data_IF_745724999437
#
_entry.id   IF_745724999437
#
_cell.length_a   1.000
_cell.length_b   1.000
_cell.length_c   1.000
_cell.angle_alpha   90.00
_cell.angle_beta   90.00
_cell.angle_gamma   90.00
#
_symmetry.space_group_name_H-M   'P 1'
#
loop_
_entity.id
_entity.type
_entity.pdbx_description
1 polymer ?
#
# COMPACT_ATOMS: atom_id res chain seq x y z
N UNK A 1 21.00 -28.20 2.61
CA UNK A 1 20.09 -26.83 2.23
C UNK A 1 20.10 -26.01 3.28
N UNK A 2 20.77 -24.80 3.34
CA UNK A 2 20.85 -23.96 4.73
C UNK A 2 19.21 -23.27 4.30
N UNK A 3 18.20 -24.17 5.40
CA UNK A 3 16.77 -23.28 5.38
C UNK A 3 16.92 -22.12 6.65
N UNK A 4 16.20 -21.30 6.09
CA UNK A 4 16.30 -20.01 6.86
C UNK A 4 15.06 -19.30 7.16
N UNK A 5 14.55 -19.54 8.16
CA UNK A 5 12.99 -19.34 8.98
C UNK A 5 12.76 -17.85 9.52
N UNK A 6 11.51 -17.47 8.90
CA UNK A 6 11.24 -15.98 9.36
C UNK A 6 10.77 -16.72 10.99
N UNK A 7 11.08 -15.20 11.68
CA UNK A 7 10.72 -15.27 12.88
C UNK A 7 10.28 -13.99 13.62
N UNK A 8 8.89 -13.79 13.21
CA UNK A 8 7.70 -12.77 13.50
C UNK A 8 7.45 -12.71 15.23
N UNK A 9 7.61 -13.40 15.57
CA UNK A 9 7.80 -13.75 17.18
C UNK A 9 8.86 -12.99 17.84
N UNK A 10 9.69 -12.20 16.91
CA UNK A 10 10.68 -11.37 17.65
C UNK A 10 10.63 -10.14 17.32
N UNK A 11 9.62 -9.31 16.77
CA UNK A 11 8.95 -8.55 16.33
C UNK A 11 7.97 -7.87 17.23
N UNK A 12 8.40 -6.70 18.19
CA UNK A 12 7.55 -6.03 19.22
C UNK A 12 7.05 -5.16 18.46
N UNK A 13 5.30 -5.16 18.96
CA UNK A 13 4.60 -4.12 18.71
C UNK A 13 3.77 -3.00 19.93
N UNK A 14 3.60 -2.08 19.73
CA UNK A 14 2.29 -1.11 21.11
C UNK A 14 1.01 -1.37 20.94
N UNK A 15 0.59 -1.74 19.73
CA UNK A 15 -1.18 -2.17 19.80
C UNK A 15 -1.39 -3.17 20.48
N UNK A 16 -0.04 -4.38 20.70
CA UNK A 16 -0.51 -5.92 20.79
C UNK A 16 0.11 -6.21 21.58
N UNK A 17 0.29 -7.69 22.83
CA UNK A 17 1.40 -8.41 23.25
C UNK A 17 2.08 -9.17 21.98
N UNK A 18 3.47 -9.33 22.73
CA UNK A 18 4.29 -10.82 22.06
C UNK A 18 3.05 -11.83 21.67
N UNK A 19 3.29 -12.42 20.92
CA UNK A 19 2.14 -14.17 20.48
C UNK A 19 3.12 -14.88 19.89
N UNK A 20 3.12 -16.17 19.81
CA UNK A 20 3.88 -17.20 19.21
C UNK A 20 3.08 -17.62 17.87
N UNK A 21 4.25 -17.77 17.12
CA UNK A 21 3.92 -17.74 15.56
C UNK A 21 4.00 -19.25 14.88
N UNK A 22 3.49 -19.27 13.90
CA UNK A 22 3.13 -20.79 13.23
C UNK A 22 3.69 -20.27 11.83
N UNK A 23 5.19 -20.96 11.48
CA UNK A 23 5.81 -20.76 10.20
C UNK A 23 5.95 -21.70 9.28
N UNK A 24 5.28 -21.86 8.34
CA UNK A 24 5.37 -22.74 7.16
C UNK A 24 5.87 -22.77 6.31
N UNK A 25 6.71 -23.64 5.46
CA UNK A 25 7.82 -23.61 4.28
C UNK A 25 6.37 -23.28 3.12
N UNK A 26 6.95 -22.07 2.43
CA UNK A 26 5.79 -22.00 0.70
C UNK A 26 6.97 -21.24 -0.16
N UNK A 27 6.37 -21.31 -1.06
CA UNK A 27 7.16 -21.36 -2.43
C UNK A 27 7.40 -19.52 -2.84
N UNK A 28 8.95 -19.48 -3.53
CA UNK A 28 8.50 -18.34 -4.07
C UNK A 28 7.73 -17.49 -5.07
N UNK A 29 6.99 -17.60 -5.19
CA UNK A 29 6.09 -17.37 -6.14
C UNK A 29 4.84 -16.83 -5.35
N UNK A 30 3.97 -15.68 -6.79
CA UNK A 30 3.22 -15.06 -5.91
C UNK A 30 2.00 -15.71 -5.87
N UNK A 31 1.28 -14.83 -4.70
CA UNK A 31 0.23 -15.68 -3.88
C UNK A 31 0.39 -17.06 -2.67
N UNK A 32 1.61 -17.40 -2.88
CA UNK A 32 1.93 -18.23 -1.93
C UNK A 32 2.77 -17.93 -0.65
N UNK A 33 2.96 -16.85 -0.53
CA UNK A 33 3.48 -16.34 0.71
C UNK A 33 2.25 -15.38 0.93
N UNK A 34 2.18 -15.43 2.56
CA UNK A 34 1.05 -14.93 3.38
C UNK A 34 1.38 -14.51 5.11
N UNK A 35 0.60 -13.36 5.46
CA UNK A 35 0.87 -13.33 7.09
C UNK A 35 -0.73 -13.43 6.93
N UNK A 36 -1.00 -13.85 8.39
CA UNK A 36 -2.71 -14.05 8.84
C UNK A 36 -2.36 -13.79 10.48
N UNK A 37 -2.71 -12.43 10.58
CA UNK A 37 -1.99 -11.95 11.76
C UNK A 37 -2.87 -11.69 13.23
N UNK A 38 -4.25 -12.60 13.12
CA UNK A 38 -5.26 -12.96 13.68
C UNK A 38 -4.96 -14.05 14.37
N UNK A 39 -4.36 -15.53 13.10
CA UNK A 39 -3.87 -16.92 13.53
C UNK A 39 -2.49 -17.05 14.17
N UNK A 40 -1.86 -15.71 13.68
CA UNK A 40 0.16 -15.69 13.87
C UNK A 40 0.24 -17.06 13.61
N UNK A 41 -0.12 -16.25 11.72
CA UNK A 41 0.63 -17.92 10.46
C UNK A 41 1.33 -17.15 9.24
N UNK A 42 2.20 -17.79 8.91
CA UNK A 42 3.03 -17.22 8.06
C UNK A 42 3.68 -18.39 6.93
N UNK A 43 3.51 -17.69 6.02
CA UNK A 43 3.85 -19.03 4.80
C UNK A 43 4.82 -18.28 4.10
N UNK A 44 5.72 -18.73 3.96
CA UNK A 44 7.03 -17.98 3.31
C UNK A 44 7.63 -18.98 2.57
N UNK A 45 8.82 -18.27 1.92
CA UNK A 45 9.75 -19.59 1.24
C UNK A 45 11.20 -19.42 2.21
N UNK A 46 12.00 -20.72 2.87
CA UNK A 46 12.62 -21.32 3.61
C UNK A 46 14.19 -20.73 2.92
N UNK A 47 13.89 -20.94 1.51
CA UNK A 47 15.47 -21.09 0.77
C UNK A 47 16.59 -19.35 0.98
N UNK A 48 18.14 -19.71 0.87
CA UNK A 48 18.78 -18.43 1.11
C UNK A 48 19.38 -18.20 0.55
N UNK A 49 18.55 -17.44 -1.18
CA UNK A 49 18.89 -17.26 -2.03
C UNK A 49 17.67 -15.59 -1.70
N UNK A 50 18.33 -14.19 -2.04
CA UNK A 50 17.76 -12.96 -2.02
C UNK A 50 16.41 -12.83 -2.27
N UNK A 51 16.01 -13.64 -3.32
CA UNK A 51 14.66 -13.56 -3.68
C UNK A 51 13.76 -14.27 -2.22
N UNK A 52 14.02 -14.94 -1.73
CA UNK A 52 13.33 -15.75 -0.61
C UNK A 52 13.48 -14.74 0.69
N UNK A 53 14.68 -14.39 1.14
CA UNK A 53 15.21 -13.13 1.61
C UNK A 53 14.04 -12.14 1.87
N UNK A 54 14.06 -11.83 0.34
CA UNK A 54 13.05 -10.28 0.28
C UNK A 54 11.04 -10.76 0.92
N UNK A 55 11.11 -11.84 -0.11
CA UNK A 55 9.66 -12.06 0.46
C UNK A 55 9.39 -12.14 2.19
N UNK A 56 10.49 -12.85 3.18
CA UNK A 56 10.57 -13.01 4.50
C UNK A 56 10.50 -11.84 5.24
N UNK A 57 11.30 -11.20 4.32
CA UNK A 57 11.30 -9.81 4.70
C UNK A 57 9.83 -8.72 4.90
N UNK A 58 8.96 -8.89 3.53
CA UNK A 58 7.87 -8.55 3.56
C UNK A 58 6.85 -9.11 4.17
N UNK A 59 6.41 -10.32 4.28
CA UNK A 59 5.95 -11.09 5.44
C UNK A 59 5.69 -10.47 7.01
N UNK A 60 7.09 -10.32 7.09
CA UNK A 60 7.80 -10.31 8.30
C UNK A 60 7.35 -8.94 8.42
N UNK A 61 7.01 -7.63 8.02
CA UNK A 61 6.87 -6.16 7.87
C UNK A 61 5.25 -6.30 7.83
N UNK A 62 4.69 -7.24 7.31
CA UNK A 62 3.42 -7.32 7.91
C UNK A 62 3.07 -7.47 8.99
N UNK A 63 3.51 -8.44 9.67
CA UNK A 63 3.79 -8.83 11.09
C UNK A 63 3.86 -7.77 12.20
N UNK A 64 4.93 -6.91 11.37
CA UNK A 64 5.22 -6.13 12.31
C UNK A 64 4.04 -4.72 12.39
N UNK A 65 4.05 -4.43 11.15
CA UNK A 65 3.40 -3.10 10.94
C UNK A 65 1.93 -2.75 10.46
N UNK A 66 0.71 -3.94 10.01
CA UNK A 66 -0.08 -4.28 9.62
C UNK A 66 -1.57 -4.28 10.54
N UNK A 67 -2.41 -3.57 10.61
CA UNK A 67 -3.52 -3.69 11.33
C UNK A 67 -3.92 -5.45 11.20
N UNK A 68 -4.34 -5.23 12.93
CA UNK A 68 -5.29 -7.24 12.98
C UNK A 68 -6.52 -6.54 13.39
N UNK A 69 -7.23 -5.82 13.12
CA UNK A 69 -8.64 -4.93 13.25
C UNK A 69 -8.75 -3.78 12.29
N UNK A 70 -9.15 -3.96 10.95
CA UNK A 70 -9.43 -2.92 10.17
C UNK A 70 -10.30 -1.86 10.57
N UNK A 71 -11.09 -1.33 11.87
CA UNK A 71 -12.70 -0.71 11.77
C UNK A 71 -11.84 0.17 10.55
N UNK A 72 -12.81 0.79 9.46
CA UNK A 72 -12.75 1.57 8.54
C UNK A 72 -13.80 2.73 8.58
N UNK A 73 -13.32 3.72 9.06
CA UNK A 73 -14.08 5.45 9.59
C UNK A 73 -15.47 4.89 8.35
N UNK A 74 -16.39 5.19 9.10
CA UNK A 74 -17.31 5.76 8.16
C UNK A 74 -17.55 6.26 6.92
N UNK A 75 -16.87 7.87 7.59
CA UNK A 75 -16.44 8.13 6.56
C UNK A 75 -15.21 7.87 4.93
N UNK A 76 -15.04 6.76 4.95
CA UNK A 76 -14.40 6.35 4.34
C UNK A 76 -14.88 5.44 3.70
N UNK A 77 -16.15 4.82 3.64
CA UNK A 77 -17.11 3.67 3.34
C UNK A 77 -17.18 3.67 1.62
N UNK A 78 -16.66 5.07 1.21
CA UNK A 78 -16.83 5.38 -0.05
C UNK A 78 -14.80 4.07 -0.92
N UNK A 79 -13.92 3.84 0.01
CA UNK A 79 -13.09 2.68 -0.37
C UNK A 79 -13.45 2.05 0.07
N UNK A 80 -12.80 0.24 -1.29
CA UNK A 80 -13.07 -0.64 -1.17
C UNK A 80 -11.89 -1.06 -0.58
N UNK A 81 -12.77 -2.50 -0.11
CA UNK A 81 -11.37 -2.53 0.66
C UNK A 81 -10.45 -3.85 0.36
N UNK A 82 -10.67 -4.03 -1.07
CA UNK A 82 -9.21 -3.99 -2.56
C UNK A 82 -8.52 -3.00 -2.25
N UNK A 83 -8.70 -1.73 -2.42
CA UNK A 83 -8.36 -0.27 -2.35
C UNK A 83 -7.30 -0.14 -1.07
N UNK A 84 -7.71 -1.07 0.24
CA UNK A 84 -6.95 -0.62 1.41
C UNK A 84 -6.37 -1.28 1.34
N UNK A 85 -6.09 -2.61 0.72
CA UNK A 85 -5.31 -4.00 1.32
C UNK A 85 -4.07 -3.54 0.45
N UNK A 86 -4.18 -3.71 -1.14
CA UNK A 86 -3.21 -2.73 -1.76
C UNK A 86 -2.25 -1.45 -1.65
N UNK A 87 -3.52 -0.83 -1.02
CA UNK A 87 -2.36 0.59 -0.40
C UNK A 87 -1.12 0.45 0.59
N UNK A 88 -1.80 -0.74 1.49
CA UNK A 88 -1.28 -1.39 2.72
C UNK A 88 0.03 -2.09 1.97
N UNK A 89 -0.14 -2.87 0.66
CA UNK A 89 1.01 -3.56 0.01
C UNK A 89 1.85 -2.61 -0.63
N UNK A 90 1.62 -1.50 -0.90
CA UNK A 90 2.58 0.14 -1.05
C UNK A 90 3.25 0.25 0.20
N UNK A 91 2.92 0.39 1.62
CA UNK A 91 3.23 1.26 2.93
C UNK A 91 4.23 -0.13 3.26
N UNK A 92 4.18 -1.13 2.69
CA UNK A 92 4.79 -2.67 3.62
C UNK A 92 6.25 -2.38 2.48
N UNK A 93 5.84 -2.57 1.25
CA UNK A 93 6.75 -2.62 0.23
C UNK A 93 7.51 -1.33 0.33
N UNK A 94 7.16 0.05 0.48
CA UNK A 94 8.46 0.90 0.97
C UNK A 94 9.21 0.74 2.18
N UNK A 95 8.32 0.39 3.31
CA UNK A 95 8.98 0.26 4.49
C UNK A 95 10.21 -0.64 4.60
N UNK A 96 10.13 -2.10 3.61
CA UNK A 96 11.03 -3.33 3.79
C UNK A 96 12.25 -2.78 3.16
N UNK A 97 12.27 -1.57 2.05
CA UNK A 97 13.05 -1.10 1.32
C UNK A 97 13.88 0.56 2.18
N UNK A 98 13.03 0.68 3.00
CA UNK A 98 13.76 1.62 4.06
C UNK A 98 14.58 0.49 4.72
N UNK A 99 13.72 -0.59 5.56
CA UNK A 99 14.99 -1.27 6.04
C UNK A 99 16.31 -1.81 5.58
N UNK A 100 16.29 -1.42 4.20
CA UNK A 100 17.37 -2.13 3.60
C UNK A 100 17.60 -3.50 2.75
N UNK A 101 16.16 -3.81 2.86
CA UNK A 101 16.17 -5.36 1.89
C UNK A 101 16.48 -4.90 0.19
N UNK A 102 16.73 -5.71 -0.46
CA UNK A 102 16.75 -4.90 -2.37
C UNK A 102 15.28 -5.75 -2.99
N UNK A 103 14.24 -5.08 -2.32
CA UNK A 103 12.98 -5.46 -3.16
C UNK A 103 12.89 -4.94 -4.33
N UNK A 104 13.43 -3.93 -4.53
CA UNK A 104 13.46 -2.96 -6.10
C UNK A 104 14.35 -4.05 -7.14
N UNK A 105 15.17 -4.70 -6.63
CA UNK A 105 16.27 -6.21 -6.88
C UNK A 105 15.78 -7.43 -6.98
N UNK A 106 14.98 -7.62 -6.13
CA UNK A 106 14.76 -9.13 -5.98
C UNK A 106 13.02 -9.57 -5.71
N UNK A 107 12.12 -8.69 -5.29
CA UNK A 107 11.15 -8.76 -4.96
C UNK A 107 9.93 -8.74 -6.38
N UNK A 108 10.03 -9.74 -7.35
CA UNK A 108 9.32 -10.08 -8.28
C UNK A 108 8.91 -11.67 -8.67
N UNK A 109 8.38 -12.35 -9.16
CA UNK A 109 8.23 -13.42 -9.37
C UNK A 109 8.45 -14.27 -10.93
N UNK A 110 8.01 -12.90 -11.97
CA UNK A 110 8.70 -13.00 -13.33
C UNK A 110 6.92 -13.07 -14.17
N UNK A 111 6.21 -13.07 -13.50
CA UNK A 111 4.69 -13.56 -14.02
C UNK A 111 4.30 -11.86 -14.38
N UNK A 112 5.24 -10.53 -14.15
CA UNK A 112 4.37 -9.63 -14.06
C UNK A 112 3.96 -8.92 -15.51
N UNK A 113 5.04 -9.38 -16.51
CA UNK A 113 4.66 -8.76 -17.60
C UNK A 113 3.33 -9.51 -18.51
N UNK A 114 3.32 -10.81 -17.86
CA UNK A 114 2.42 -11.66 -18.73
C UNK A 114 1.19 -11.21 -17.81
N UNK A 115 0.89 -10.98 -16.24
CA UNK A 115 -0.16 -10.26 -16.27
C UNK A 115 -0.64 -8.96 -16.56
N UNK A 116 0.10 -7.78 -16.72
CA UNK A 116 0.25 -6.39 -17.39
C UNK A 116 -0.61 -6.86 -18.58
N UNK A 117 0.07 -7.37 -19.14
CA UNK A 117 -0.36 -8.13 -20.67
C UNK A 117 -1.96 -8.62 -20.67
N UNK A 118 -2.43 -9.54 -20.15
CA UNK A 118 -3.70 -10.00 -19.48
C UNK A 118 -4.94 -8.96 -18.90
N UNK A 119 -4.66 -8.12 -17.89
CA UNK A 119 -5.02 -7.07 -16.84
C UNK A 119 -5.34 -6.01 -18.24
N UNK A 120 -4.41 -5.32 -19.18
CA UNK A 120 -4.78 -4.40 -20.75
C UNK A 120 -5.72 -5.08 -21.35
N UNK A 121 -5.71 -6.91 -22.21
CA UNK A 121 -6.05 -7.66 -22.54
C UNK A 121 -7.80 -7.23 -22.25
N UNK A 122 -7.74 -7.57 -20.95
CA UNK A 122 -9.42 -7.63 -20.44
C UNK A 122 -9.93 -6.39 -19.96
N UNK A 123 -9.02 -5.41 -20.36
CA UNK A 123 -9.63 -3.98 -20.32
C UNK A 123 -10.16 -3.61 -18.90
N UNK A 124 -9.07 -4.02 -18.07
CA UNK A 124 -9.39 -3.99 -16.23
C UNK A 124 -8.61 -2.57 -15.78
N UNK A 125 -8.94 -1.58 -16.19
CA UNK A 125 -8.78 -0.85 -15.17
C UNK A 125 -8.12 -0.75 -13.96
N UNK A 126 -9.37 -0.56 -13.47
CA UNK A 126 -9.20 -0.83 -11.77
C UNK A 126 -8.28 -1.97 -11.32
N UNK A 127 -8.35 -3.30 -11.47
CA UNK A 127 -7.59 -4.09 -11.37
C UNK A 127 -5.92 -3.58 -11.73
N UNK A 128 -5.22 -3.20 -12.82
CA UNK A 128 -4.36 -2.62 -13.08
C UNK A 128 -3.69 -1.44 -12.12
N UNK A 129 -4.65 -0.77 -11.69
CA UNK A 129 -4.16 0.52 -10.89
C UNK A 129 -3.76 -0.22 -9.58
N UNK A 130 -4.88 -1.32 -9.37
CA UNK A 130 -4.63 -2.14 -7.97
C UNK A 130 -2.93 -2.46 -7.86
N UNK A 131 -2.94 -3.37 -8.99
CA UNK A 131 -1.65 -3.91 -9.44
C UNK A 131 -0.76 -3.12 -9.36
N UNK A 132 -0.84 -1.82 -10.11
CA UNK A 132 0.48 -1.22 -10.01
C UNK A 132 0.89 -0.41 -8.61
N UNK A 133 0.00 0.02 -7.51
CA UNK A 133 0.14 0.46 -6.15
C UNK A 133 1.07 -0.65 -5.71
N UNK A 134 0.32 -2.23 -5.22
CA UNK A 134 0.73 -3.37 -5.02
C UNK A 134 2.20 -3.39 -5.19
N UNK A 135 2.70 -3.19 -6.17
CA UNK A 135 4.08 -3.45 -7.11
C UNK A 135 4.56 -2.30 -7.36
N UNK A 136 4.45 -0.94 -6.27
CA UNK A 136 5.30 -0.09 -6.62
C UNK A 136 6.18 0.09 -5.28
N UNK A 137 7.63 0.29 -5.60
CA UNK A 137 8.77 -0.40 -4.52
C UNK A 137 9.58 -1.44 -4.77
N UNK A 138 8.69 -2.10 -5.97
CA UNK A 138 9.67 -3.19 -5.90
C UNK A 138 9.79 -3.53 -7.65
N UNK A 139 10.62 -4.82 -7.86
CA UNK A 139 11.07 -4.55 -9.07
C UNK A 139 9.54 -5.25 -9.98
N UNK A 140 8.62 -6.10 -9.39
CA UNK A 140 7.37 -6.04 -10.24
C UNK A 140 6.99 -5.25 -10.79
N UNK A 141 6.67 -4.04 -10.52
CA UNK A 141 6.57 -2.71 -11.11
C UNK A 141 7.08 -2.79 -12.69
N UNK A 142 7.96 -2.76 -12.96
CA UNK A 142 8.97 -2.23 -14.56
C UNK A 142 8.33 -4.02 -15.43
N UNK A 143 8.16 -4.96 -14.67
CA UNK A 143 7.43 -6.03 -15.38
C UNK A 143 6.15 -6.04 -16.19
N UNK A 144 4.92 -5.09 -15.21
CA UNK A 144 3.69 -4.99 -15.22
C UNK A 144 3.66 -4.01 -16.07
N UNK A 145 4.19 -2.69 -15.82
CA UNK A 145 4.44 -1.56 -16.69
C UNK A 145 5.01 -2.23 -18.31
N UNK A 146 5.12 -2.69 -18.40
CA UNK A 146 5.90 -3.11 -19.94
C UNK A 146 4.84 -4.44 -20.34
N UNK A 147 4.11 -4.98 -19.76
CA UNK A 147 3.20 -5.65 -20.27
C UNK A 147 2.16 -4.74 -20.62
N UNK A 148 1.50 -4.19 -19.82
CA UNK A 148 0.29 -2.90 -19.97
C UNK A 148 0.63 -2.42 -21.21
N UNK A 149 1.52 -1.51 -21.29
CA UNK A 149 2.91 -0.96 -22.81
C UNK A 149 1.85 -1.77 -24.10
N UNK A 150 2.71 -2.97 -23.89
CA UNK A 150 2.60 -3.46 -25.36
C UNK A 150 0.79 -3.76 -25.43
N UNK A 151 -0.10 -3.53 -25.00
CA UNK A 151 -1.54 -3.59 -25.50
C UNK A 151 -2.23 -2.55 -25.05
N UNK A 152 -2.05 -1.84 -24.11
CA UNK A 152 -2.76 -0.42 -23.57
C UNK A 152 -1.60 0.63 -23.34
N UNK A 153 -0.64 0.87 -24.55
CA UNK A 153 0.20 1.88 -24.30
C UNK A 153 -0.34 3.35 -23.71
N UNK A 154 -1.85 3.47 -24.12
CA UNK A 154 -2.24 4.67 -23.91
C UNK A 154 -2.73 4.60 -22.05
N UNK A 155 -2.37 3.70 -21.69
CA UNK A 155 -2.58 3.76 -20.09
C UNK A 155 -1.07 3.87 -19.21
N UNK A 156 -0.27 3.79 -19.86
CA UNK A 156 0.85 4.27 -19.57
C UNK A 156 1.25 5.83 -18.75
N UNK A 157 1.13 6.87 -19.58
CA UNK A 157 1.39 7.90 -18.73
C UNK A 157 0.38 8.05 -17.10
N UNK A 158 -1.02 7.64 -17.34
CA UNK A 158 -1.30 7.80 -16.64
C UNK A 158 -1.08 6.80 -15.00
N UNK A 159 -0.61 5.83 -15.13
CA UNK A 159 0.07 4.73 -14.60
C UNK A 159 1.48 5.14 -13.88
N UNK A 160 1.81 5.71 -14.34
CA UNK A 160 3.32 6.59 -14.37
C UNK A 160 3.20 7.91 -13.40
N UNK A 161 2.25 8.39 -13.90
CA UNK A 161 2.13 9.76 -12.78
C UNK A 161 1.10 9.04 -11.31
N UNK A 162 0.26 8.50 -11.52
CA UNK A 162 0.19 7.75 -9.91
C UNK A 162 1.28 6.99 -9.44
N UNK A 163 2.21 6.31 -10.01
CA UNK A 163 3.38 6.19 -9.38
C UNK A 163 4.00 6.62 -8.77
N UNK A 164 4.62 7.98 -9.75
CA UNK A 164 5.42 9.07 -9.07
C UNK A 164 4.57 10.07 -8.06
N UNK A 165 3.28 10.12 -7.81
CA UNK A 165 2.60 10.61 -6.81
C UNK A 165 2.41 9.66 -5.30
N UNK A 166 2.10 8.32 -5.95
CA UNK A 166 2.43 7.27 -4.54
C UNK A 166 4.33 7.32 -4.01
N UNK A 167 5.45 8.03 -4.49
CA UNK A 167 6.14 8.16 -4.39
C UNK A 167 6.73 9.32 -3.91
N UNK A 168 5.62 10.51 -4.47
CA UNK A 168 6.21 11.72 -3.65
C UNK A 168 5.28 11.78 -2.60
N UNK A 169 4.26 11.03 -2.35
CA UNK A 169 3.31 10.78 -0.99
C UNK A 169 4.35 10.07 -0.27
N UNK A 170 5.49 8.65 -0.18
CA UNK A 170 5.96 8.34 0.11
C UNK A 170 6.66 9.26 0.75
N UNK A 171 7.55 10.53 -0.27
CA UNK A 171 8.82 11.18 0.37
C UNK A 171 8.34 11.81 1.37
N UNK A 172 7.65 13.07 1.28
CA UNK A 172 6.77 13.69 1.85
C UNK A 172 6.32 12.99 3.46
N UNK A 173 6.24 11.80 3.43
CA UNK A 173 5.65 11.58 4.71
C UNK A 173 6.76 11.09 6.02
N UNK A 174 8.35 10.77 4.96
CA UNK A 174 9.37 9.96 5.28
C UNK A 174 10.62 10.40 5.25
N UNK A 175 10.38 12.17 5.65
CA UNK A 175 11.48 13.13 5.13
C UNK A 175 11.94 12.75 6.34
N UNK A 176 11.66 12.80 7.54
CA UNK A 176 12.24 12.86 9.29
C UNK A 176 12.82 11.37 9.52
N UNK A 177 12.32 10.51 8.83
CA UNK A 177 12.36 8.85 8.69
C UNK A 177 10.96 8.24 8.61
N UNK A 178 10.89 6.90 8.89
CA UNK A 178 10.07 6.31 8.66
C UNK A 178 9.29 5.82 9.93
N UNK A 179 9.51 6.39 11.36
CA UNK A 179 9.04 5.81 12.63
C UNK A 179 7.48 6.18 12.40
N UNK A 180 6.70 7.58 11.99
CA UNK A 180 5.44 7.13 12.21
C UNK A 180 4.57 6.74 11.10
N UNK A 181 4.94 6.28 9.69
CA UNK A 181 4.49 5.17 9.05
C UNK A 181 4.50 4.15 9.09
N UNK A 182 5.73 3.94 10.07
CA UNK A 182 5.60 2.31 10.67
C UNK A 182 4.98 2.07 12.15
N UNK A 183 4.50 3.33 12.80
CA UNK A 183 4.14 3.47 13.69
C UNK A 183 2.64 2.35 14.00
N UNK A 184 2.82 1.56 15.26
CA UNK A 184 1.60 0.68 15.48
C UNK A 184 1.15 1.60 16.97
N UNK A 185 1.77 2.57 17.19
CA UNK A 185 0.93 3.48 18.64
C UNK A 185 -0.59 3.48 18.06
N UNK A 186 -1.61 3.02 19.02
CA UNK A 186 -2.89 3.22 19.17
C UNK A 186 -3.29 4.56 18.92
N UNK A 187 -4.10 5.26 17.90
CA UNK A 187 -4.85 6.23 17.48
C UNK A 187 -6.19 6.14 17.76
N UNK A 188 -7.10 7.54 18.18
CA UNK A 188 -8.30 7.00 18.40
C UNK A 188 -9.39 5.51 17.67
N UNK A 189 -9.03 5.38 16.50
CA UNK A 189 -9.62 4.59 16.22
C UNK A 189 -8.42 3.65 15.07
N UNK A 190 -7.72 4.38 14.53
CA UNK A 190 -6.48 2.77 13.94
C UNK A 190 -5.19 3.33 14.65
N UNK A 191 -4.58 2.62 14.33
CA UNK A 191 -2.58 2.63 14.58
C UNK A 191 -2.42 3.75 13.22
N UNK A 192 -1.64 4.73 14.40
CA UNK A 192 -0.99 5.91 13.78
C UNK A 192 -0.35 5.84 12.41
N UNK A 193 0.52 4.60 12.47
CA UNK A 193 0.71 4.07 10.56
C UNK A 193 0.00 4.09 9.69
N UNK A 194 -1.36 3.60 10.36
CA UNK A 194 -2.43 3.09 9.16
C UNK A 194 -3.31 4.08 8.73
N UNK A 195 -2.66 5.27 9.35
CA UNK A 195 -3.27 6.93 8.61
C UNK A 195 -2.46 6.68 7.10
N UNK A 196 -1.39 6.57 7.18
CA UNK A 196 -0.35 6.82 6.00
C UNK A 196 -1.14 5.93 4.33
N UNK A 197 -1.80 4.46 4.95
CA UNK A 197 -1.96 3.77 4.18
C UNK A 197 -3.51 4.27 4.13
N UNK A 198 -4.10 4.88 5.07
CA UNK A 198 -5.79 5.48 3.91
C UNK A 198 -5.51 6.64 3.24
N UNK A 199 -4.40 7.21 3.76
CA UNK A 199 -3.85 8.62 2.61
C UNK A 199 -3.69 7.78 1.24
N UNK A 200 -2.83 6.55 1.23
CA UNK A 200 -2.67 6.19 -0.22
C UNK A 200 -4.46 5.11 -1.05
N UNK A 201 -4.58 4.71 -0.18
CA UNK A 201 -6.07 4.36 -0.66
C UNK A 201 -7.09 5.68 -1.23
N UNK A 202 -6.95 6.81 -0.89
CA UNK A 202 -8.09 7.98 -1.23
C UNK A 202 -7.15 8.28 -2.43
N UNK A 203 -5.97 8.18 -2.13
CA UNK A 203 -5.30 8.67 -3.57
C UNK A 203 -5.22 7.71 -4.83
N UNK A 204 -4.88 6.57 -4.77
CA UNK A 204 -5.76 5.13 -5.50
C UNK A 204 -7.06 5.32 -6.17
N UNK A 205 -7.91 5.19 -4.86
CA UNK A 205 -9.39 5.62 -5.18
C UNK A 205 -9.61 6.83 -6.16
N UNK A 206 -8.87 8.12 -6.18
CA UNK A 206 -9.24 9.31 -7.72
C UNK A 206 -8.74 8.51 -8.73
N UNK A 207 -7.88 7.65 -8.66
CA UNK A 207 -7.17 7.02 -10.05
C UNK A 207 -8.41 6.34 -10.97
N UNK A 208 -9.60 5.66 -9.41
CA UNK A 208 -10.60 5.19 -10.20
C UNK A 208 -11.75 5.38 -10.38
N UNK A 209 -11.78 6.66 -9.68
CA UNK A 209 -13.55 7.36 -10.04
C UNK A 209 -13.30 7.83 -11.32
N UNK A 210 -12.29 8.55 -11.56
CA UNK A 210 -12.05 9.24 -12.90
C UNK A 210 -12.64 8.69 -14.10
N UNK A 211 -13.33 7.51 -14.10
CA UNK A 211 -13.75 6.65 -15.42
C UNK A 211 -14.95 6.11 -15.80
N UNK A 212 -15.99 6.96 -14.25
CA UNK A 212 -17.70 6.37 -14.66
C UNK A 212 -18.05 7.09 -15.73
N UNK A 213 -17.42 7.38 -17.07
CA UNK A 213 -18.16 7.63 -18.23
C UNK A 213 -17.88 6.95 -19.73
N UNK A 214 -18.75 6.19 -20.17
CA UNK A 214 -18.57 4.97 -21.00
C UNK A 214 -17.56 4.85 -21.76
N UNK A 215 -16.43 5.43 -22.04
CA UNK A 215 -15.40 4.83 -22.83
C UNK A 215 -14.25 4.73 -22.36
N UNK A 216 -12.90 3.98 -22.81
CA UNK A 216 -12.16 3.10 -21.63
C UNK A 216 -10.46 3.72 -21.97
N UNK A 217 -10.56 4.90 -21.87
CA UNK A 217 -9.75 6.13 -21.94
C UNK A 217 -9.29 6.35 -20.85
N UNK A 218 -8.02 6.45 -20.08
CA UNK A 218 -7.60 6.09 -18.90
C UNK A 218 -7.43 7.55 -18.50
N UNK A 219 -7.38 7.99 -17.26
CA UNK A 219 -7.69 9.76 -16.79
C UNK A 219 -6.53 10.30 -17.45
N UNK A 220 -6.68 11.71 -17.99
CA UNK A 220 -6.47 12.64 -17.71
C UNK A 220 -4.91 12.51 -16.73
N UNK A 221 -3.91 12.24 -16.64
CA UNK A 221 -2.94 12.33 -16.28
C UNK A 221 -2.71 13.86 -15.31
N UNK A 222 -2.99 14.91 -16.06
CA UNK A 222 -3.48 16.20 -15.61
C UNK A 222 -4.05 16.52 -14.48
N UNK A 223 -5.23 15.15 -14.42
CA UNK A 223 -6.34 15.96 -13.75
C UNK A 223 -6.31 14.64 -12.20
N UNK A 224 -4.67 13.85 -11.88
CA UNK A 224 -4.44 13.42 -10.96
C UNK A 224 -3.53 14.32 -10.15
N UNK A 225 -2.99 15.40 -10.58
CA UNK A 225 -2.26 16.56 -10.40
C UNK A 225 -2.60 17.79 -9.80
N UNK A 226 -3.84 17.76 -9.40
CA UNK A 226 -4.50 19.10 -8.81
C UNK A 226 -4.08 19.59 -6.99
N UNK A 227 -3.20 20.79 -7.34
CA UNK A 227 -3.00 21.66 -6.17
C UNK A 227 -2.43 22.40 -7.09
N UNK A 228 -3.05 23.66 -7.81
CA UNK A 228 -2.33 24.84 -7.93
C UNK A 228 -2.99 25.20 -9.38
N UNK A 229 -4.02 26.40 -8.96
CA UNK A 229 -4.95 27.51 -9.92
C UNK A 229 -5.80 27.00 -10.88
N UNK A 230 -6.86 27.65 -11.01
CA UNK A 230 -7.99 28.30 -11.92
C UNK A 230 -8.15 27.33 -12.57
N UNK A 231 -9.98 26.83 -12.13
CA UNK A 231 -11.48 27.18 -12.13
C UNK A 231 -12.04 26.46 -11.61
N UNK A 232 -13.05 27.19 -11.13
CA UNK A 232 -14.02 26.74 -10.14
C UNK A 232 -15.53 25.21 -10.56
N UNK A 233 -14.52 24.41 -10.46
CA UNK A 233 -15.27 23.03 -10.65
C UNK A 233 -15.87 22.60 -9.12
N UNK A 234 -16.84 22.56 -8.30
CA UNK A 234 -17.03 22.27 -7.50
C UNK A 234 -17.42 20.62 -6.98
N UNK A 235 -15.78 20.55 -6.19
CA UNK A 235 -15.97 19.28 -5.36
C UNK A 235 -14.37 19.77 -4.43
N UNK A 236 -14.17 20.45 -4.33
CA UNK A 236 -13.21 20.69 -3.58
C UNK A 236 -13.20 21.25 -2.37
N UNK A 237 -15.30 21.45 -1.89
CA UNK A 237 -15.26 22.04 -0.56
C UNK A 237 -15.45 20.95 0.12
N UNK A 238 -15.49 19.58 0.31
CA UNK A 238 -16.03 18.68 0.88
C UNK A 238 -14.92 17.85 2.24
N UNK A 239 -13.82 18.10 1.65
CA UNK A 239 -12.88 17.06 3.17
C UNK A 239 -11.72 18.43 3.62
N UNK A 240 -12.57 19.34 3.87
CA UNK A 240 -11.66 20.83 4.95
C UNK A 240 -12.20 20.89 5.98
N UNK A 241 -13.66 19.89 6.28
CA UNK A 241 -14.30 19.97 7.62
C UNK A 241 -14.45 19.31 8.79
N UNK A 242 -13.74 18.27 8.89
CA UNK A 242 -14.10 17.33 10.04
C UNK A 242 -12.41 16.85 10.53
N UNK A 243 -11.52 17.65 10.14
CA UNK A 243 -10.23 17.35 11.14
C UNK A 243 -9.53 18.18 11.82
N UNK A 244 -10.47 19.63 12.48
CA UNK A 244 -10.21 20.02 13.18
C UNK A 244 -10.59 20.71 14.48
N UNK A 245 -10.16 19.64 15.60
CA UNK A 245 -9.94 20.13 17.42
C UNK A 245 -10.56 18.87 18.20
N UNK A 246 -9.57 18.39 19.06
CA UNK A 246 -10.38 17.88 20.11
C UNK A 246 -10.55 19.05 20.65
N UNK A 247 -11.94 18.85 21.84
CA UNK A 247 -12.31 19.60 22.69
C UNK A 247 -11.36 20.00 23.80
N UNK A 248 -10.84 21.21 23.59
CA UNK A 248 -10.93 21.87 24.77
C UNK A 248 -11.90 22.49 26.05
N UNK A 249 -11.06 21.12 27.01
CA UNK A 249 -11.49 21.33 28.26
C UNK A 249 -11.50 22.67 28.77
N UNK A 250 -12.82 23.46 28.91
CA UNK A 250 -12.54 24.08 29.65
C UNK A 250 -12.61 23.95 31.50
N UNK A 251 -11.06 24.21 31.74
CA UNK A 251 -10.94 24.24 33.01
C UNK A 251 -10.84 25.64 33.88
N UNK A 252 -12.27 25.96 34.24
CA UNK A 252 -12.74 27.20 34.70
C UNK A 252 -12.47 26.76 36.73
N UNK A 253 -11.42 26.68 37.18
CA UNK A 253 -11.18 26.62 38.56
C UNK A 253 -10.73 27.72 38.96
N UNK A 254 -11.48 29.38 39.45
CA UNK A 254 -10.61 29.98 40.81
C UNK A 254 -11.18 31.31 40.71
N UNK A 255 -11.93 32.08 40.68
CA UNK A 255 -12.24 32.84 42.00
C UNK A 255 -13.57 33.88 42.02
#
# INVERSE_FOLDING_TARGET
>A
MDLRHAMPEWLTRLDRDAAPWVVVAGKAQRGEAFTDLVAHRMQVPMGADETSRCIRAHEMMHAKVSPTAVTVPSDLGHLSPSTLIVAEEFRVNMLVGAAGFPVMKYLADGSEKRTGERLAVNRDWNETVHMLAATSGTKALSGLLAGVKLVQPLWIPTLSELNRQLQKLWRKHTRDGTAAVASTEPSDDVTEGWGFTILVAQLIHRALITETSDDPVPPDPSRLGGAGASEVGKFAVMLELHLDRPNRVNGFLGR
#
